data_IF_742887033087
#
_entry.id   IF_742887033087
#
_cell.length_a   1.000
_cell.length_b   1.000
_cell.length_c   1.000
_cell.angle_alpha   90.00
_cell.angle_beta   90.00
_cell.angle_gamma   90.00
#
_symmetry.space_group_name_H-M   'P 1'
#
loop_
_entity.id
_entity.type
_entity.pdbx_description
1 polymer ?
#
# COMPACT_ATOMS: atom_id res chain seq x y z
N UNK A 1 9.52 -19.44 16.79
CA UNK A 1 10.36 -20.92 16.74
C UNK A 1 11.50 -20.73 17.64
N UNK A 2 12.46 -19.13 18.17
CA UNK A 2 13.59 -18.89 18.80
C UNK A 2 13.20 -19.35 20.16
N UNK A 3 12.19 -18.83 20.83
CA UNK A 3 11.62 -19.37 22.05
C UNK A 3 11.96 -20.46 22.56
N UNK A 4 11.48 -21.41 21.70
CA UNK A 4 11.54 -23.04 21.88
C UNK A 4 12.81 -23.67 22.16
N UNK A 5 13.91 -22.91 20.99
CA UNK A 5 15.40 -23.29 20.74
C UNK A 5 16.05 -22.99 22.64
N UNK A 6 15.38 -21.88 23.18
CA UNK A 6 16.20 -21.67 24.01
C UNK A 6 15.95 -22.43 25.40
N UNK A 7 14.90 -22.77 25.57
CA UNK A 7 14.16 -23.46 26.09
C UNK A 7 14.79 -25.31 26.25
N UNK A 8 14.59 -25.31 25.47
CA UNK A 8 15.13 -26.80 24.78
C UNK A 8 16.70 -27.00 25.53
N UNK A 9 17.78 -25.73 25.34
CA UNK A 9 18.91 -25.87 25.53
C UNK A 9 19.17 -25.85 26.95
N UNK A 10 18.66 -25.20 27.53
CA UNK A 10 18.37 -24.88 29.51
C UNK A 10 18.03 -26.38 30.11
N UNK A 11 16.88 -27.38 29.19
CA UNK A 11 16.93 -28.75 29.52
C UNK A 11 17.50 -29.46 29.67
N UNK A 12 18.33 -29.33 28.66
CA UNK A 12 19.71 -30.50 28.05
C UNK A 12 20.78 -30.05 29.19
N UNK A 13 21.30 -28.86 29.31
CA UNK A 13 21.57 -28.26 30.38
C UNK A 13 22.02 -28.61 31.61
N UNK A 14 20.34 -28.33 32.26
CA UNK A 14 20.28 -28.56 33.74
C UNK A 14 20.00 -30.25 33.49
N UNK A 15 19.49 -31.40 32.53
CA UNK A 15 19.06 -32.77 32.38
C UNK A 15 20.96 -33.25 32.80
N UNK A 16 21.92 -32.84 32.31
CA UNK A 16 23.25 -33.33 32.10
C UNK A 16 23.99 -33.11 33.57
N UNK A 17 23.38 -31.98 33.80
CA UNK A 17 24.20 -31.41 35.43
C UNK A 17 23.50 -33.09 36.86
N UNK A 18 22.41 -33.46 36.61
CA UNK A 18 21.82 -34.21 37.66
C UNK A 18 22.07 -35.84 37.13
N UNK A 19 22.72 -36.22 36.10
CA UNK A 19 22.84 -37.42 36.12
C UNK A 19 24.89 -37.65 36.89
N UNK A 20 25.46 -36.51 36.61
CA UNK A 20 27.04 -36.86 37.17
C UNK A 20 27.20 -36.71 38.57
N UNK A 21 25.24 -36.88 39.50
CA UNK A 21 25.78 -36.37 41.08
C UNK A 21 25.15 -38.29 42.17
N UNK A 22 25.13 -38.69 40.91
CA UNK A 22 24.62 -40.14 41.73
C UNK A 22 25.74 -41.79 41.72
N UNK A 23 26.80 -41.41 41.79
CA UNK A 23 27.84 -42.65 41.67
C UNK A 23 29.50 -41.77 42.50
N UNK A 24 29.93 -40.69 43.24
CA UNK A 24 30.33 -40.23 43.66
C UNK A 24 30.20 -40.82 45.51
N UNK A 25 31.23 -41.21 45.93
CA UNK A 25 31.51 -41.66 47.68
C UNK A 25 30.93 -40.26 48.76
N UNK A 26 30.56 -40.52 49.49
CA UNK A 26 30.69 -39.45 50.71
C UNK A 26 31.53 -39.28 51.79
N UNK A 27 33.22 -39.10 50.51
CA UNK A 27 34.44 -38.85 51.73
C UNK A 27 34.72 -37.13 50.45
N UNK A 28 34.18 -36.90 49.97
CA UNK A 28 34.67 -35.89 48.99
C UNK A 28 33.97 -34.51 48.93
N UNK A 29 32.71 -34.75 50.16
CA UNK A 29 31.65 -33.15 50.31
C UNK A 29 32.30 -32.35 50.96
N UNK A 30 33.84 -32.33 51.43
CA UNK A 30 34.20 -31.45 52.27
C UNK A 30 35.33 -30.57 51.29
N UNK A 31 35.39 -30.52 50.20
CA UNK A 31 36.38 -30.20 49.40
C UNK A 31 35.05 -29.41 48.34
N UNK A 32 33.68 -28.98 48.03
CA UNK A 32 33.47 -28.89 47.35
C UNK A 32 33.28 -27.41 47.72
N UNK A 33 33.24 -27.07 48.95
CA UNK A 33 33.10 -25.53 49.22
C UNK A 33 34.29 -24.09 49.21
N UNK A 34 35.40 -25.25 48.34
CA UNK A 34 36.32 -24.02 47.82
C UNK A 34 36.37 -23.76 46.18
N UNK A 35 35.09 -24.16 45.65
CA UNK A 35 34.95 -23.76 44.36
C UNK A 35 34.32 -21.82 44.71
N UNK A 36 35.09 -21.41 45.04
CA UNK A 36 35.13 -19.84 44.70
C UNK A 36 34.84 -19.78 42.93
N UNK A 37 33.35 -19.46 43.33
CA UNK A 37 32.93 -18.70 41.92
C UNK A 37 33.34 -17.82 41.57
N UNK A 38 34.70 -17.62 41.58
CA UNK A 38 35.24 -16.34 40.65
C UNK A 38 34.90 -16.34 39.16
N UNK A 39 33.53 -16.28 38.44
CA UNK A 39 32.98 -15.58 37.67
C UNK A 39 33.36 -14.36 37.90
N UNK A 40 34.42 -13.54 37.28
CA UNK A 40 34.74 -12.18 37.31
C UNK A 40 33.51 -11.64 37.22
N UNK A 41 32.94 -10.89 38.22
CA UNK A 41 31.88 -9.94 37.82
C UNK A 41 31.64 -9.31 36.44
N UNK A 42 32.93 -8.82 36.16
CA UNK A 42 33.16 -8.47 34.18
C UNK A 42 32.26 -8.84 33.59
N UNK A 43 32.46 -10.09 33.57
CA UNK A 43 31.58 -11.25 32.47
C UNK A 43 30.14 -11.37 32.89
N UNK A 44 29.70 -11.10 33.98
CA UNK A 44 28.29 -10.95 34.06
C UNK A 44 27.51 -9.77 33.93
N UNK A 45 28.48 -8.65 33.65
CA UNK A 45 28.12 -7.38 33.99
C UNK A 45 27.93 -7.10 31.87
N UNK A 46 29.43 -7.81 31.45
CA UNK A 46 28.92 -8.00 30.21
C UNK A 46 27.41 -8.31 29.47
N UNK A 47 27.46 -9.93 29.90
CA UNK A 47 26.53 -10.69 29.11
C UNK A 47 25.40 -9.64 29.42
N UNK A 48 24.88 -8.90 30.56
CA UNK A 48 23.72 -8.26 30.97
C UNK A 48 23.56 -6.90 29.67
N UNK A 49 24.88 -6.67 29.49
CA UNK A 49 24.65 -5.27 28.62
C UNK A 49 24.43 -5.67 27.36
N UNK A 50 24.78 -6.62 26.82
CA UNK A 50 24.71 -7.34 25.49
C UNK A 50 23.61 -8.03 25.62
N UNK A 51 22.58 -8.55 26.58
CA UNK A 51 21.81 -8.71 26.80
C UNK A 51 20.19 -7.76 26.07
N UNK A 52 20.76 -6.56 27.16
CA UNK A 52 19.72 -5.19 27.08
C UNK A 52 19.83 -4.89 25.59
N UNK A 53 20.86 -4.80 25.21
CA UNK A 53 21.32 -4.20 23.64
C UNK A 53 20.21 -5.32 22.56
N UNK A 54 20.71 -5.95 22.49
CA UNK A 54 19.55 -7.24 22.02
C UNK A 54 17.93 -7.11 22.20
N UNK A 55 18.05 -6.94 23.54
CA UNK A 55 16.53 -6.30 23.32
C UNK A 55 15.97 -5.32 23.14
N UNK A 56 16.91 -4.05 22.93
CA UNK A 56 16.81 -2.78 22.54
C UNK A 56 16.48 -2.98 21.10
N UNK A 57 17.60 -3.63 20.46
CA UNK A 57 17.43 -4.01 18.76
C UNK A 57 16.23 -4.67 18.70
N UNK A 58 16.17 -5.48 19.12
CA UNK A 58 14.76 -6.51 19.02
C UNK A 58 13.54 -5.32 18.97
N UNK A 59 13.30 -4.81 20.00
CA UNK A 59 12.14 -3.80 19.76
C UNK A 59 12.09 -2.67 18.40
N UNK A 60 13.17 -2.07 18.17
CA UNK A 60 13.19 -1.17 17.53
C UNK A 60 12.34 -1.89 16.15
N UNK A 61 13.37 -3.33 15.46
CA UNK A 61 13.03 -3.99 14.33
C UNK A 61 11.27 -4.35 14.21
N UNK A 62 11.02 -4.51 15.86
CA UNK A 62 9.40 -5.28 15.82
C UNK A 62 8.53 -3.70 16.10
N UNK A 63 9.25 -2.77 16.29
CA UNK A 63 8.39 -1.49 15.92
C UNK A 63 8.68 -0.64 14.14
N UNK A 64 9.83 -0.73 13.55
CA UNK A 64 9.59 -0.81 12.53
C UNK A 64 8.62 -1.29 11.41
N UNK A 65 8.73 -3.40 11.79
CA UNK A 65 7.45 -3.85 11.27
C UNK A 65 6.28 -3.64 11.74
N UNK A 66 5.78 -3.06 12.79
CA UNK A 66 4.67 -2.59 13.03
C UNK A 66 3.98 -1.29 12.10
N UNK A 67 4.76 -0.53 11.71
CA UNK A 67 5.09 0.67 11.40
C UNK A 67 4.44 0.13 9.35
N UNK A 68 5.16 -0.94 9.30
CA UNK A 68 5.62 -1.70 7.88
C UNK A 68 4.02 -2.01 7.66
N UNK A 69 3.49 -2.68 8.26
CA UNK A 69 2.37 -4.17 8.35
C UNK A 69 0.89 -2.51 8.33
N UNK A 70 1.56 -1.80 9.10
CA UNK A 70 0.12 -0.89 9.45
C UNK A 70 0.08 0.09 7.54
N UNK A 71 1.01 0.69 7.35
CA UNK A 71 1.31 1.51 6.31
C UNK A 71 0.96 0.09 4.74
N UNK A 72 0.97 -0.86 4.79
CA UNK A 72 0.96 -2.01 3.71
C UNK A 72 -0.60 -1.87 3.70
N UNK A 73 -1.13 -2.66 4.61
CA UNK A 73 -2.28 -2.34 5.35
C UNK A 73 -3.70 -1.43 4.52
N UNK A 74 -2.82 0.30 5.08
CA UNK A 74 -3.64 1.33 4.51
C UNK A 74 -3.58 1.48 2.99
N UNK A 75 -2.35 0.90 2.52
CA UNK A 75 -1.94 1.20 0.93
C UNK A 75 -2.89 0.01 0.44
N UNK A 76 -3.41 -1.14 0.99
CA UNK A 76 -4.25 -2.18 0.42
C UNK A 76 -5.56 -1.97 0.30
N UNK A 77 -6.15 -1.62 1.38
CA UNK A 77 -7.60 -0.62 1.62
C UNK A 77 -7.63 0.58 1.11
N UNK A 78 -6.65 1.46 0.34
CA UNK A 78 -6.74 2.36 -0.82
C UNK A 78 -7.12 2.09 -2.07
N UNK A 79 -6.36 0.76 -2.40
CA UNK A 79 -6.36 0.03 -3.67
C UNK A 79 -7.85 -0.75 -3.56
N UNK A 80 -8.19 -1.21 -2.61
CA UNK A 80 -9.71 -1.82 -2.52
C UNK A 80 -10.80 -0.81 -2.96
N UNK A 81 -10.51 0.50 -2.28
CA UNK A 81 -11.11 1.55 -2.39
C UNK A 81 -11.13 2.02 -3.48
N UNK A 82 -10.22 2.12 -4.55
CA UNK A 82 -10.12 2.51 -5.92
C UNK A 82 -10.89 1.65 -6.69
N UNK A 83 -10.87 0.78 -6.44
CA UNK A 83 -11.20 -0.36 -7.10
C UNK A 83 -12.45 -0.71 -7.27
N UNK A 84 -13.26 -0.51 -5.86
CA UNK A 84 -14.80 -0.71 -5.91
C UNK A 84 -15.53 0.37 -6.33
N UNK A 85 -14.60 1.69 -6.52
CA UNK A 85 -15.50 2.98 -6.72
C UNK A 85 -15.52 3.08 -8.45
N UNK A 86 -14.31 2.32 -9.00
CA UNK A 86 -14.26 2.72 -10.36
C UNK A 86 -15.14 1.53 -10.91
N UNK A 87 -15.31 0.35 -10.19
CA UNK A 87 -16.27 -0.96 -10.66
C UNK A 87 -18.07 -0.18 -10.25
N UNK A 88 -18.19 0.36 -9.36
CA UNK A 88 -19.87 1.16 -8.89
C UNK A 88 -19.57 2.33 -9.50
N UNK A 89 -19.12 2.99 -10.40
CA UNK A 89 -19.39 3.90 -11.44
C UNK A 89 -19.41 3.49 -12.54
N UNK A 90 -18.49 2.33 -13.11
CA UNK A 90 -18.72 1.51 -14.39
C UNK A 90 -20.11 0.91 -14.20
N UNK A 91 -20.62 0.67 -13.37
CA UNK A 91 -22.08 -0.28 -13.04
C UNK A 91 -22.61 0.84 -13.47
N UNK A 92 -23.13 2.21 -12.45
CA UNK A 92 -23.50 3.16 -12.79
C UNK A 92 -24.25 3.60 -14.26
N UNK A 93 -22.90 4.07 -14.94
CA UNK A 93 -22.56 4.81 -16.17
C UNK A 93 -23.80 3.58 -17.44
N UNK A 94 -23.17 2.17 -17.06
CA UNK A 94 -24.31 1.16 -17.58
C UNK A 94 -25.41 1.29 -17.19
N UNK A 95 -25.97 1.65 -16.45
CA UNK A 95 -27.40 1.34 -16.31
C UNK A 95 -28.39 2.72 -16.51
N UNK A 96 -27.44 3.45 -16.27
CA UNK A 96 -27.98 5.11 -17.30
C UNK A 96 -27.69 4.29 -19.06
N UNK A 97 -26.92 3.80 -19.44
CA UNK A 97 -26.88 3.70 -20.88
C UNK A 97 -28.19 2.98 -21.29
N UNK A 98 -28.13 1.85 -20.27
CA UNK A 98 -29.22 0.44 -20.80
C UNK A 98 -30.76 1.38 -20.05
N UNK A 99 -31.02 1.95 -19.32
CA UNK A 99 -31.85 3.11 -19.11
C UNK A 99 -32.30 3.96 -20.29
N UNK A 100 -31.33 4.52 -21.00
CA UNK A 100 -32.06 5.40 -22.35
C UNK A 100 -32.14 4.98 -23.48
N UNK A 101 -31.44 3.87 -23.67
CA UNK A 101 -31.55 2.48 -24.87
C UNK A 101 -33.29 2.06 -24.46
N UNK A 102 -33.69 1.73 -23.42
CA UNK A 102 -34.97 0.98 -23.46
C UNK A 102 -35.85 1.53 -23.02
N UNK A 103 -35.48 3.31 -23.17
CA UNK A 103 -36.67 4.18 -23.33
C UNK A 103 -36.92 4.87 -24.56
N UNK A 104 -35.70 4.40 -25.27
CA UNK A 104 -35.76 4.69 -26.84
C UNK A 104 -36.48 3.53 -27.62
N UNK A 105 -35.97 2.77 -27.24
CA UNK A 105 -36.78 1.62 -27.59
C UNK A 105 -38.30 1.07 -27.54
N UNK A 106 -38.72 1.52 -26.23
CA UNK A 106 -40.47 1.47 -26.21
C UNK A 106 -40.67 2.63 -26.43
N UNK A 107 -39.99 4.16 -26.54
CA UNK A 107 -41.01 5.22 -27.48
C UNK A 107 -40.90 4.72 -28.97
N UNK A 108 -40.08 3.99 -29.72
CA UNK A 108 -39.89 3.93 -30.75
C UNK A 108 -40.98 2.57 -30.92
N UNK A 109 -41.02 1.83 -30.47
CA UNK A 109 -42.55 0.40 -30.15
C UNK A 109 -43.49 1.35 -30.26
N UNK A 110 -43.73 1.91 -29.18
CA UNK A 110 -44.91 2.68 -28.97
C UNK A 110 -45.74 3.67 -30.35
N UNK A 111 -45.10 4.70 -30.77
CA UNK A 111 -45.05 5.10 -31.95
C UNK A 111 -45.76 3.83 -33.08
N UNK A 112 -44.98 2.75 -33.30
CA UNK A 112 -45.49 1.99 -34.01
C UNK A 112 -46.79 1.13 -34.20
N UNK A 113 -46.95 0.99 -32.66
CA UNK A 113 -48.11 0.45 -32.34
C UNK A 113 -49.33 1.50 -32.49
N UNK A 114 -49.36 2.47 -32.58
CA UNK A 114 -50.22 3.75 -32.48
C UNK A 114 -50.41 3.43 -34.25
N UNK A 115 -49.10 3.56 -35.34
CA UNK A 115 -49.31 3.29 -36.35
C UNK A 115 -50.42 2.24 -37.08
N UNK A 116 -49.56 1.26 -36.61
CA UNK A 116 -50.43 0.03 -36.72
C UNK A 116 -51.59 -0.14 -36.59
N UNK A 117 -52.22 0.77 -35.22
CA UNK A 117 -53.71 0.65 -34.69
C UNK A 117 -54.29 1.82 -35.69
N UNK A 118 -53.91 2.57 -36.12
CA UNK A 118 -54.91 3.54 -36.83
C UNK A 118 -54.71 2.98 -38.41
N UNK A 119 -54.14 2.03 -39.33
CA UNK A 119 -54.18 1.77 -40.37
C UNK A 119 -55.44 0.57 -39.77
N UNK A 120 -55.28 -0.22 -39.20
CA UNK A 120 -56.11 -1.10 -38.73
C UNK A 120 -57.69 -0.65 -38.65
N UNK A 121 -57.93 0.40 -38.31
CA UNK A 121 -59.17 1.21 -37.82
C UNK A 121 -59.40 1.20 -39.34
N UNK A 122 -58.80 1.83 -40.37
CA UNK A 122 -59.23 1.82 -41.99
C UNK A 122 -59.59 0.64 -42.67
N UNK A 123 -59.11 -0.53 -42.34
CA UNK A 123 -59.13 -2.30 -42.60
C UNK A 123 -60.42 -2.41 -42.67
N UNK A 124 -60.84 -3.21 -43.68
CA UNK A 124 -61.94 -4.94 -43.59
C UNK A 124 -61.60 -5.77 -42.83
N UNK A 125 -62.25 -6.10 -41.75
CA UNK A 125 -61.75 -7.01 -40.46
C UNK A 125 -61.48 -8.74 -40.82
N UNK A 126 -62.23 -9.07 -42.39
CA UNK A 126 -62.01 -10.28 -42.92
C UNK A 126 -61.00 -10.36 -43.70
N UNK A 127 -60.11 -9.00 -43.69
CA UNK A 127 -59.34 -8.99 -44.52
C UNK A 127 -57.79 -10.05 -44.39
N UNK A 128 -56.99 -10.94 -44.72
CA UNK A 128 -56.04 -11.88 -44.27
C UNK A 128 -54.71 -10.07 -43.99
N UNK A 129 -54.65 -9.19 -44.65
CA UNK A 129 -53.91 -8.04 -44.01
C UNK A 129 -54.43 -7.85 -42.69
N UNK A 130 -55.88 -7.75 -41.85
CA UNK A 130 -55.98 -6.97 -41.51
C UNK A 130 -55.50 -8.38 -40.00
N UNK A 131 -55.81 -9.45 -40.18
CA UNK A 131 -55.05 -10.36 -39.35
C UNK A 131 -53.33 -10.33 -38.89
N UNK A 132 -52.68 -10.23 -40.05
CA UNK A 132 -51.43 -9.97 -39.71
C UNK A 132 -51.23 -8.53 -39.00
N UNK A 133 -51.94 -7.65 -39.25
CA UNK A 133 -51.44 -5.97 -38.74
C UNK A 133 -51.70 -6.44 -37.01
N UNK A 134 -52.94 -7.14 -37.33
CA UNK A 134 -53.24 -7.21 -35.50
C UNK A 134 -52.62 -8.33 -34.72
N UNK A 135 -52.10 -9.53 -35.34
CA UNK A 135 -51.38 -10.30 -34.82
C UNK A 135 -49.31 -9.73 -34.35
N UNK A 136 -49.53 -8.56 -35.05
CA UNK A 136 -48.29 -7.85 -35.50
C UNK A 136 -48.60 -6.86 -34.09
N UNK A 137 -49.65 -6.11 -34.02
CA UNK A 137 -49.83 -4.95 -32.84
C UNK A 137 -49.83 -5.65 -31.94
N UNK A 138 -50.14 -7.18 -31.53
CA UNK A 138 -50.45 -7.91 -30.38
C UNK A 138 -49.04 -8.45 -29.71
N UNK A 139 -48.04 -8.23 -30.46
CA UNK A 139 -47.00 -8.73 -30.30
C UNK A 139 -45.92 -7.65 -30.03
N UNK A 140 -46.30 -6.45 -30.41
CA UNK A 140 -45.66 -4.92 -29.77
C UNK A 140 -46.29 -4.52 -28.99
N UNK A 141 -47.47 -4.64 -28.46
CA UNK A 141 -48.01 -4.59 -26.73
C UNK A 141 -47.32 -5.52 -26.03
N UNK A 142 -46.97 -6.86 -26.09
CA UNK A 142 -46.61 -7.60 -25.27
C UNK A 142 -44.77 -7.09 -25.15
N UNK A 143 -44.11 -6.78 -26.32
CA UNK A 143 -42.67 -5.97 -25.96
C UNK A 143 -43.10 -4.75 -25.73
N UNK A 144 -43.75 -4.13 -25.31
CA UNK A 144 -43.83 -2.58 -24.43
C UNK A 144 -43.97 -3.48 -23.03
N UNK A 145 -44.89 -3.87 -22.72
CA UNK A 145 -45.08 -4.33 -21.40
C UNK A 145 -44.16 -4.75 -20.73
N UNK A 146 -43.38 -6.01 -21.73
CA UNK A 146 -41.40 -6.60 -21.34
C UNK A 146 -40.44 -4.92 -21.25
N UNK A 147 -40.64 -4.13 -22.12
CA UNK A 147 -39.81 -2.89 -21.68
C UNK A 147 -40.23 -2.17 -20.35
N UNK A 148 -41.35 -1.85 -20.23
CA UNK A 148 -42.06 -1.51 -19.17
C UNK A 148 -41.60 -2.13 -17.89
N UNK A 149 -41.31 -3.05 -17.86
CA UNK A 149 -40.49 -4.46 -16.37
C UNK A 149 -39.50 -4.04 -16.86
N UNK A 150 -38.48 -4.02 -17.54
CA UNK A 150 -37.09 -4.16 -17.91
C UNK A 150 -36.59 -2.13 -17.37
N UNK A 151 -37.36 -1.46 -17.81
CA UNK A 151 -37.25 0.24 -17.05
C UNK A 151 -37.49 -0.03 -15.34
N UNK A 152 -38.56 -0.41 -15.78
CA UNK A 152 -38.73 -0.62 -13.64
C UNK A 152 -37.39 -0.90 -13.07
N UNK A 153 -37.19 -2.04 -13.76
CA UNK A 153 -35.96 -2.50 -12.59
C UNK A 153 -34.69 -1.88 -12.72
N UNK A 154 -34.21 -1.38 -14.33
CA UNK A 154 -33.07 -0.67 -14.45
C UNK A 154 -33.41 0.41 -13.21
N UNK A 155 -34.08 0.95 -13.09
CA UNK A 155 -34.24 1.93 -12.45
C UNK A 155 -34.24 2.19 -10.97
N UNK A 156 -34.31 0.84 -10.92
CA UNK A 156 -34.07 0.27 -9.23
C UNK A 156 -32.70 0.05 -8.71
N UNK A 157 -31.77 -0.69 -10.07
CA UNK A 157 -30.52 -0.62 -10.48
C UNK A 157 -29.85 0.82 -10.08
N UNK A 158 -29.99 2.01 -11.03
CA UNK A 158 -30.36 3.44 -11.30
C UNK A 158 -29.81 3.59 -9.28
N UNK A 159 -30.54 3.98 -8.27
CA UNK A 159 -31.08 4.03 -7.39
C UNK A 159 -29.74 3.08 -6.39
N UNK A 160 -29.84 1.96 -6.60
CA UNK A 160 -28.82 1.12 -5.80
C UNK A 160 -27.25 1.40 -6.26
N UNK A 161 -27.16 1.81 -7.20
CA UNK A 161 -25.53 2.19 -7.68
C UNK A 161 -25.03 3.47 -7.11
N UNK A 162 -26.38 4.20 -7.37
CA UNK A 162 -26.00 6.06 -7.46
C UNK A 162 -25.83 6.03 -5.64
N UNK A 163 -26.99 4.84 -4.58
CA UNK A 163 -26.31 4.92 -3.42
C UNK A 163 -24.80 4.57 -3.61
N UNK A 164 -24.49 3.43 -3.78
CA UNK A 164 -23.54 2.78 -3.67
C UNK A 164 -22.58 3.62 -3.75
N UNK A 165 -22.55 4.20 -5.32
CA UNK A 165 -21.10 5.18 -5.41
C UNK A 165 -21.32 6.22 -4.64
N UNK A 166 -22.35 7.11 -4.24
CA UNK A 166 -22.57 8.19 -2.64
C UNK A 166 -21.66 7.16 -1.51
N UNK A 167 -21.42 6.47 -1.37
CA UNK A 167 -20.83 5.56 0.00
C UNK A 167 -19.61 5.73 0.14
N UNK A 168 -18.84 5.69 -1.75
CA UNK A 168 -17.35 5.70 -1.64
C UNK A 168 -16.81 6.99 -1.39
N UNK A 169 -17.75 8.39 -1.08
CA UNK A 169 -17.04 9.58 -1.39
C UNK A 169 -17.65 10.07 0.22
N UNK A 170 -16.15 11.05 0.55
CA UNK A 170 -16.64 11.84 1.51
C UNK A 170 -17.80 13.17 1.67
N UNK A 171 -18.58 13.14 2.67
CA UNK A 171 -19.61 14.24 2.37
C UNK A 171 -18.61 16.02 1.80
N UNK A 172 -19.25 16.74 0.99
CA UNK A 172 -18.36 18.06 0.77
C UNK A 172 -17.31 17.96 0.29
N UNK A 173 -16.52 16.79 -0.50
CA UNK A 173 -15.50 17.27 -1.20
C UNK A 173 -15.99 17.87 -2.43
N UNK A 174 -14.87 18.64 -2.61
CA UNK A 174 -15.19 19.80 -3.65
C UNK A 174 -14.90 18.98 -5.23
N UNK A 175 -14.37 18.04 -5.33
CA UNK A 175 -13.88 17.30 -6.27
C UNK A 175 -14.97 16.25 -6.86
N UNK A 176 -15.64 15.55 -5.71
CA UNK A 176 -17.06 15.07 -5.88
C UNK A 176 -17.90 15.64 -6.50
N UNK A 177 -18.09 16.74 -5.45
CA UNK A 177 -19.73 17.98 -5.87
C UNK A 177 -19.81 17.74 -7.47
N UNK A 178 -18.77 17.61 -8.05
CA UNK A 178 -18.76 18.01 -9.32
C UNK A 178 -19.60 16.42 -10.36
N UNK A 179 -18.97 15.73 -9.87
CA UNK A 179 -19.70 13.86 -10.31
C UNK A 179 -21.14 14.18 -9.58
N UNK A 180 -21.53 14.37 -8.28
CA UNK A 180 -22.52 14.42 -7.53
C UNK A 180 -24.05 15.32 -8.35
N UNK A 181 -23.16 16.28 -8.58
CA UNK A 181 -24.14 17.29 -9.92
C UNK A 181 -24.51 16.36 -10.66
N UNK A 182 -23.56 16.08 -12.03
CA UNK A 182 -23.49 15.38 -13.16
C UNK A 182 -24.20 14.21 -12.69
N UNK A 183 -24.64 13.27 -11.73
CA UNK A 183 -25.40 11.92 -11.50
C UNK A 183 -27.16 12.51 -11.10
N UNK A 184 -26.99 13.79 -10.70
CA UNK A 184 -27.77 14.25 -10.28
C UNK A 184 -28.89 15.15 -11.30
N UNK A 185 -28.14 15.91 -12.50
CA UNK A 185 -28.56 15.79 -13.55
C UNK A 185 -29.40 15.07 -14.39
N UNK A 186 -28.36 13.78 -14.59
CA UNK A 186 -29.08 12.61 -15.16
C UNK A 186 -30.05 11.70 -14.41
N UNK A 187 -30.35 12.29 -13.60
CA UNK A 187 -31.76 11.77 -12.61
C UNK A 187 -32.80 12.57 -12.58
N UNK A 188 -32.67 13.74 -13.20
CA UNK A 188 -34.07 14.91 -13.22
C UNK A 188 -33.76 14.46 -14.91
N UNK A 189 -33.45 14.28 -15.92
CA UNK A 189 -33.23 13.72 -17.19
C UNK A 189 -34.57 12.48 -16.85
N UNK A 190 -33.87 11.38 -16.18
CA UNK A 190 -34.89 10.45 -15.89
C UNK A 190 -36.19 10.21 -15.47
N UNK A 191 -36.64 11.24 -14.47
CA UNK A 191 -37.65 12.31 -13.33
C UNK A 191 -38.46 12.62 -14.62
N UNK A 192 -37.91 13.75 -15.83
CA UNK A 192 -39.05 14.16 -17.16
C UNK A 192 -39.28 12.65 -17.88
N UNK A 193 -39.26 11.88 -17.74
CA UNK A 193 -39.78 10.43 -18.50
C UNK A 193 -40.94 9.84 -17.67
N UNK A 194 -40.98 10.31 -16.44
CA UNK A 194 -42.15 9.81 -16.28
C UNK A 194 -43.23 10.78 -15.99
N UNK A 195 -43.06 12.22 -16.34
CA UNK A 195 -44.33 12.89 -16.48
C UNK A 195 -44.92 12.93 -18.12
N UNK A 196 -45.87 11.61 -18.43
CA UNK A 196 -46.52 11.11 -19.23
C UNK A 196 -47.40 13.05 -19.54
N UNK A 197 -47.09 13.58 -20.70
CA UNK A 197 -47.75 14.43 -21.27
C UNK A 197 -49.12 14.23 -22.03
N UNK A 198 -50.20 13.52 -22.23
CA UNK A 198 -51.35 12.78 -22.56
C UNK A 198 -51.60 13.82 -23.83
N UNK A 199 -50.93 14.64 -24.05
CA UNK A 199 -50.64 15.99 -25.55
C UNK A 199 -49.85 15.96 -26.39
N UNK A 200 -48.62 15.17 -25.79
CA UNK A 200 -47.70 16.03 -27.09
C UNK A 200 -47.55 14.67 -28.23
N UNK A 201 -47.25 15.38 -29.46
CA UNK A 201 -46.94 14.85 -30.89
C UNK A 201 -45.48 13.42 -30.35
N UNK A 202 -46.35 12.52 -31.13
CA UNK A 202 -45.41 11.52 -30.87
C UNK A 202 -43.96 11.68 -31.83
N UNK A 203 -43.57 12.29 -32.83
CA UNK A 203 -42.41 12.59 -33.57
C UNK A 203 -41.58 13.69 -32.20
N UNK A 204 -42.73 14.35 -31.90
CA UNK A 204 -41.73 15.28 -30.76
C UNK A 204 -41.18 15.10 -29.82
N UNK A 205 -42.07 13.53 -29.35
CA UNK A 205 -42.11 13.34 -28.14
C UNK A 205 -40.63 12.36 -28.09
N UNK A 206 -40.60 11.20 -29.47
CA UNK A 206 -39.12 10.55 -29.62
C UNK A 206 -38.23 11.17 -29.81
N UNK A 207 -38.11 12.52 -30.83
CA UNK A 207 -37.29 13.63 -30.91
C UNK A 207 -36.61 14.12 -29.28
N UNK A 208 -37.27 14.44 -28.67
CA UNK A 208 -37.06 14.60 -27.08
C UNK A 208 -36.48 13.35 -26.22
N UNK A 209 -36.81 12.29 -26.25
CA UNK A 209 -35.93 11.32 -25.76
C UNK A 209 -34.35 11.40 -26.20
N UNK A 210 -34.69 11.36 -27.74
CA UNK A 210 -33.64 10.99 -28.42
C UNK A 210 -32.48 11.70 -27.59
N UNK A 211 -32.71 12.89 -28.11
CA UNK A 211 -31.61 14.47 -27.76
C UNK A 211 -31.12 14.27 -25.81
N UNK A 212 -32.48 14.05 -25.01
CA UNK A 212 -32.17 13.32 -23.58
C UNK A 212 -30.86 12.60 -23.41
N UNK A 213 -31.33 11.32 -24.24
CA UNK A 213 -30.33 10.26 -24.14
C UNK A 213 -28.98 11.24 -24.83
N UNK A 214 -29.09 11.46 -25.79
CA UNK A 214 -27.76 12.12 -25.90
C UNK A 214 -26.89 13.01 -24.86
N UNK A 215 -27.49 13.86 -24.24
CA UNK A 215 -27.31 14.47 -23.04
C UNK A 215 -27.49 14.02 -22.25
N UNK A 216 -27.50 12.75 -21.68
CA UNK A 216 -26.88 12.25 -20.36
C UNK A 216 -25.78 11.14 -20.85
N UNK A 217 -25.91 10.87 -22.51
CA UNK A 217 -24.29 10.31 -22.88
C UNK A 217 -23.38 11.16 -22.79
N UNK A 218 -23.68 12.38 -22.85
CA UNK A 218 -22.37 13.46 -22.88
C UNK A 218 -21.96 13.61 -21.12
N UNK A 219 -23.13 13.59 -20.11
CA UNK A 219 -22.89 13.39 -18.65
C UNK A 219 -22.22 12.31 -18.27
N UNK A 220 -22.50 11.07 -18.47
CA UNK A 220 -22.04 9.75 -18.22
C UNK A 220 -20.44 10.08 -19.03
N UNK A 221 -20.26 10.18 -19.79
CA UNK A 221 -18.78 10.53 -20.46
C UNK A 221 -17.54 11.93 -19.30
N UNK A 222 -18.96 13.02 -19.42
CA UNK A 222 -18.29 13.72 -18.11
C UNK A 222 -17.72 13.38 -16.69
N UNK A 223 -18.68 11.95 -15.71
CA UNK A 223 -18.32 11.24 -14.90
C UNK A 223 -17.44 10.51 -14.84
N UNK A 224 -17.29 9.75 -15.78
CA UNK A 224 -16.08 8.92 -16.15
C UNK A 224 -15.30 9.97 -16.26
N UNK A 225 -14.73 10.97 -16.96
CA UNK A 225 -13.31 11.95 -17.19
C UNK A 225 -13.33 12.18 -15.81
N UNK A 226 -14.16 12.60 -14.92
CA UNK A 226 -13.95 13.41 -13.57
C UNK A 226 -13.56 12.58 -12.68
N UNK A 227 -13.86 11.64 -12.60
CA UNK A 227 -13.84 10.59 -12.06
C UNK A 227 -12.29 9.63 -12.02
N UNK A 228 -11.74 9.49 -13.72
CA UNK A 228 -10.62 9.64 -13.67
C UNK A 228 -9.35 10.43 -13.53
N UNK A 229 -10.25 11.50 -13.14
CA UNK A 229 -9.45 12.85 -12.31
C UNK A 229 -9.06 11.99 -10.66
N UNK A 230 -10.33 12.08 -10.29
CA UNK A 230 -10.33 12.13 -8.74
C UNK A 230 -9.20 10.63 -8.66
N UNK A 231 -9.76 9.35 -9.42
CA UNK A 231 -8.86 8.17 -9.18
C UNK A 231 -7.19 8.61 -9.06
N UNK A 232 -6.98 9.03 -10.12
CA UNK A 232 -5.47 9.79 -10.35
C UNK A 232 -4.78 10.56 -9.11
N UNK A 233 -5.59 11.61 -8.72
CA UNK A 233 -5.24 12.29 -7.84
C UNK A 233 -5.22 11.66 -6.16
N UNK A 234 -5.69 10.53 -6.24
CA UNK A 234 -6.01 9.75 -4.90
C UNK A 234 -5.04 8.50 -5.03
N UNK A 235 -4.78 8.14 -6.02
CA UNK A 235 -3.82 7.27 -6.16
C UNK A 235 -2.07 7.84 -6.69
N UNK A 236 -2.17 9.22 -6.90
CA UNK A 236 -0.95 9.62 -6.41
C UNK A 236 -0.71 10.14 -5.28
N UNK A 237 -1.68 10.42 -4.31
CA UNK A 237 -1.48 10.28 -2.69
C UNK A 237 -1.33 9.24 -1.95
N UNK A 238 -1.65 8.10 -2.42
CA UNK A 238 -1.40 7.10 -2.29
C UNK A 238 -0.23 6.29 -2.11
N UNK A 239 0.56 6.62 -3.57
CA UNK A 239 1.82 6.62 -3.66
C UNK A 239 3.09 7.45 -3.04
N UNK A 240 2.33 8.52 -2.98
CA UNK A 240 2.71 9.31 -2.18
C UNK A 240 3.27 9.31 -0.69
N UNK A 241 2.37 8.17 -0.47
CA UNK A 241 1.87 7.78 1.16
C UNK A 241 1.90 8.92 2.53
N UNK A 242 1.20 8.64 3.22
CA UNK A 242 1.18 9.87 4.23
C UNK A 242 2.32 10.45 4.69
N UNK A 243 1.67 12.00 5.29
CA UNK A 243 2.98 12.79 5.31
C UNK A 243 3.31 12.15 6.61
N UNK A 244 2.68 11.69 7.23
CA UNK A 244 3.07 11.04 8.64
C UNK A 244 4.04 10.03 8.56
N UNK A 245 4.25 9.20 7.96
CA UNK A 245 4.80 7.90 7.20
C UNK A 245 5.92 8.61 6.97
N UNK A 246 6.18 9.54 5.80
CA UNK A 246 7.34 9.91 5.40
C UNK A 246 8.05 10.62 6.33
N UNK A 247 7.47 11.46 6.96
CA UNK A 247 8.04 12.36 8.95
C UNK A 247 8.88 10.56 8.85
N UNK A 248 7.97 9.77 9.85
CA UNK A 248 8.39 9.08 10.39
C UNK A 248 9.01 8.15 9.96
N UNK A 249 9.78 7.72 8.59
CA UNK A 249 10.76 7.23 8.35
C UNK A 249 11.74 8.15 8.18
N UNK A 250 11.79 8.96 7.92
CA UNK A 250 12.99 10.31 7.93
C UNK A 250 13.62 10.32 9.53
N UNK A 251 12.79 10.17 9.93
CA UNK A 251 13.32 10.35 11.85
C UNK A 251 13.58 9.07 11.87
N UNK A 252 13.35 7.86 11.01
CA UNK A 252 13.61 6.52 11.74
C UNK A 252 15.23 6.44 10.80
N UNK A 253 15.29 6.94 9.89
CA UNK A 253 16.19 6.83 9.16
C UNK A 253 17.53 7.58 10.00
N UNK A 254 17.47 8.38 9.96
CA UNK A 254 18.26 9.44 10.77
C UNK A 254 18.65 9.22 12.04
N UNK A 255 17.35 9.09 12.84
CA UNK A 255 17.27 7.98 14.20
C UNK A 255 18.06 6.70 14.52
N UNK A 256 18.04 5.95 13.84
CA UNK A 256 18.87 5.56 13.47
C UNK A 256 20.27 5.07 13.38
N UNK A 257 20.83 6.13 12.64
CA UNK A 257 22.07 6.65 12.51
C UNK A 257 22.84 7.34 13.70
N UNK A 258 21.86 8.02 14.22
CA UNK A 258 22.20 8.78 15.48
C UNK A 258 22.65 7.58 16.61
N UNK A 259 21.78 6.56 16.51
CA UNK A 259 21.73 6.06 17.86
C UNK A 259 22.93 4.80 17.38
N UNK A 260 23.04 4.31 16.22
CA UNK A 260 23.94 3.63 15.65
C UNK A 260 25.29 4.03 16.37
N UNK A 261 25.61 5.67 16.08
CA UNK A 261 26.73 6.21 15.82
C UNK A 261 27.32 6.56 17.93
N UNK A 262 26.60 6.77 18.20
CA UNK A 262 26.16 6.93 19.70
C UNK A 262 26.61 5.24 20.20
N UNK A 263 26.32 4.46 20.29
CA UNK A 263 26.19 3.04 20.44
C UNK A 263 27.98 2.63 20.17
N UNK A 264 28.39 3.00 18.89
CA UNK A 264 29.67 2.89 18.56
C UNK A 264 30.69 3.61 19.60
N UNK A 265 30.14 4.95 19.47
CA UNK A 265 31.05 5.34 20.41
C UNK A 265 31.22 5.13 21.80
N UNK A 266 29.66 4.61 22.82
CA UNK A 266 29.96 4.40 23.88
C UNK A 266 30.49 2.73 23.86
N UNK A 267 30.48 1.92 23.03
CA UNK A 267 31.53 0.89 22.64
C UNK A 267 32.79 0.76 22.67
N UNK A 268 33.36 2.13 22.12
CA UNK A 268 34.76 2.39 21.59
C UNK A 268 34.79 3.28 23.26
N UNK A 269 34.32 4.13 24.10
CA UNK A 269 34.58 4.14 25.09
C UNK A 269 35.11 3.16 25.89
N UNK A 270 34.07 2.27 26.26
CA UNK A 270 34.33 0.83 27.26
C UNK A 270 35.20 0.64 26.58
N UNK A 271 35.93 0.27 25.45
CA UNK A 271 37.12 -0.83 25.21
C UNK A 271 38.35 0.14 25.97
N UNK A 272 38.38 1.68 25.38
CA UNK A 272 39.53 2.17 25.69
C UNK A 272 39.56 2.40 27.34
N UNK A 273 38.39 2.40 28.28
CA UNK A 273 38.36 2.10 29.81
C UNK A 273 38.60 0.89 29.78
N UNK A 274 38.44 -0.38 29.89
CA UNK A 274 39.11 -1.69 29.72
C UNK A 274 40.41 -1.63 29.79
N UNK A 275 40.82 -1.08 28.40
CA UNK A 275 42.62 -1.06 28.11
C UNK A 275 43.31 -0.26 28.66
N UNK A 276 42.81 1.02 29.50
CA UNK A 276 43.75 1.80 29.83
C UNK A 276 43.45 1.03 31.90
N UNK A 277 42.59 0.25 32.13
CA UNK A 277 42.63 -0.63 33.09
C UNK A 277 43.53 -1.83 33.31
N UNK A 278 43.90 -2.26 32.38
CA UNK A 278 44.84 -3.61 32.02
C UNK A 278 45.91 -2.84 31.81
N UNK A 279 46.19 -1.71 31.61
CA UNK A 279 47.69 -1.17 31.56
C UNK A 279 48.43 -0.56 32.56
N UNK A 280 47.27 -0.19 34.10
CA UNK A 280 47.50 0.19 35.25
C UNK A 280 47.65 -0.98 35.91
N UNK A 281 47.27 -1.89 35.93
CA UNK A 281 47.46 -3.46 36.12
C UNK A 281 48.95 -3.91 36.04
N UNK A 282 49.10 -3.81 34.23
CA UNK A 282 50.65 -4.48 34.13
C UNK A 282 51.64 -3.66 34.83
N UNK A 283 51.14 -2.07 35.00
CA UNK A 283 52.39 -1.49 35.56
C UNK A 283 52.57 -1.21 37.31
N UNK A 284 51.08 -1.66 38.00
CA UNK A 284 51.23 -2.14 39.43
C UNK A 284 52.00 -3.42 38.89
N UNK A 285 51.95 -4.73 38.68
CA UNK A 285 52.65 -5.70 39.03
C UNK A 285 54.44 -6.09 38.49
N UNK A 286 54.81 -4.85 37.51
CA UNK A 286 56.12 -5.45 37.25
C UNK A 286 57.02 -4.67 38.53
N UNK A 287 58.01 -5.76 39.17
CA UNK A 287 58.57 -5.82 40.15
C UNK A 287 59.56 -4.88 40.15
N UNK A 288 59.81 -4.03 41.22
CA UNK A 288 60.70 -2.83 41.41
C UNK A 288 62.13 -3.52 41.33
N UNK A 289 62.55 -4.08 40.32
CA UNK A 289 63.56 -5.00 40.76
C UNK A 289 64.42 -5.40 39.49
N UNK A 290 65.11 -4.74 38.57
CA UNK A 290 65.92 -4.55 37.90
C UNK A 290 66.69 -3.35 37.77
N UNK A 291 67.86 -3.15 38.41
CA UNK A 291 68.55 -1.76 38.46
C UNK A 291 69.64 -2.79 37.46
N UNK A 292 69.71 -2.06 36.21
CA UNK A 292 70.68 -2.52 34.86
C UNK A 292 72.24 -1.60 35.44
N UNK A 293 72.83 -2.35 35.67
CA UNK A 293 74.40 -1.92 35.68
C UNK A 293 74.53 -1.54 33.61
N UNK A 294 75.13 -0.09 33.77
CA UNK A 294 75.56 0.37 32.51
C UNK A 294 76.93 -0.35 32.35
N UNK A 295 76.86 -1.20 31.35
CA UNK A 295 78.44 -1.51 30.35
C UNK A 295 78.30 -0.45 29.19
N UNK A 296 78.63 0.59 28.90
CA UNK A 296 79.52 1.00 27.41
C UNK A 296 79.88 0.37 26.85
N UNK A 297 79.49 -0.45 25.41
CA UNK A 297 80.58 -0.81 24.44
C UNK A 297 79.55 0.22 23.62
N UNK A 298 80.76 0.86 22.73
CA UNK A 298 80.41 1.95 21.71
C UNK A 298 81.28 0.87 20.48
N UNK A 299 80.32 1.06 19.63
CA UNK A 299 80.86 0.89 18.18
C UNK A 299 79.86 1.21 16.74
N UNK A 300 80.17 2.43 16.28
CA UNK A 300 80.16 2.97 14.75
C UNK A 300 80.21 1.62 13.82
N UNK A 301 79.26 1.84 13.27
CA UNK A 301 79.32 1.72 11.64
C UNK A 301 77.82 1.93 11.23
N UNK A 302 78.24 2.91 9.85
CA UNK A 302 76.95 3.59 9.03
C UNK A 302 77.12 2.21 7.66
N UNK A 303 75.84 2.44 7.18
CA UNK A 303 75.67 2.39 6.30
C UNK A 303 74.22 1.59 5.11
N UNK A 304 73.51 1.85 4.11
CA UNK A 304 72.64 1.30 3.80
C UNK A 304 70.98 2.39 3.11
N UNK A 305 71.59 2.77 2.86
CA UNK A 305 70.81 3.97 1.42
C UNK A 305 70.15 2.67 0.37
N UNK A 306 68.53 2.39 0.12
CA UNK A 306 68.52 2.47 -1.22
C UNK A 306 67.39 2.09 -0.89
N UNK A 307 66.22 2.45 -2.01
CA UNK A 307 64.84 1.79 -2.43
C UNK A 307 63.86 1.04 -1.78
N UNK A 308 62.57 2.04 -2.22
CA UNK A 308 61.24 1.26 -2.92
C UNK A 308 60.22 2.25 -3.02
N UNK A 309 60.36 3.61 -3.47
CA UNK A 309 58.94 4.14 -3.88
C UNK A 309 58.15 3.37 -5.35
N UNK A 310 57.14 2.55 -4.65
CA UNK A 310 56.72 2.10 -6.63
C UNK A 310 55.46 1.27 -6.06
N UNK A 311 54.55 1.97 -6.12
CA UNK A 311 53.39 1.60 -6.62
C UNK A 311 52.28 3.06 -6.65
N UNK A 312 52.74 3.37 -8.15
CA UNK A 312 51.64 3.13 -9.36
C UNK A 312 50.39 3.37 -8.60
N UNK A 313 49.27 4.31 -8.95
CA UNK A 313 48.87 4.48 -9.91
C UNK A 313 48.07 3.79 -10.61
N UNK A 314 46.79 3.70 -10.49
CA UNK A 314 45.42 2.72 -11.20
C UNK A 314 44.46 3.65 -10.30
N UNK A 315 43.59 4.38 -11.44
CA UNK A 315 41.88 4.92 -11.30
C UNK A 315 42.09 6.26 -11.92
N UNK A 316 42.75 6.62 -12.78
CA UNK A 316 42.03 7.71 -14.18
C UNK A 316 41.13 6.63 -15.06
N UNK A 317 40.28 6.11 -14.92
CA UNK A 317 39.52 6.02 -16.64
C UNK A 317 37.86 5.67 -15.50
N UNK A 318 37.46 6.91 -15.30
CA UNK A 318 35.84 6.89 -15.53
C UNK A 318 35.60 7.92 -16.79
N UNK A 319 35.05 7.17 -17.63
CA UNK A 319 34.22 7.65 -18.84
C UNK A 319 33.55 8.32 -18.82
N UNK A 320 33.23 10.06 -19.56
CA UNK A 320 31.84 10.50 -19.40
C UNK A 320 30.58 10.05 -20.40
N UNK A 321 30.01 9.25 -20.10
CA UNK A 321 28.86 8.56 -20.73
C UNK A 321 27.82 8.37 -19.73
N UNK A 322 27.66 9.10 -18.46
CA UNK A 322 26.55 9.21 -17.95
C UNK A 322 25.89 10.16 -17.80
N UNK A 323 26.29 11.31 -18.22
CA UNK A 323 25.36 12.94 -18.00
C UNK A 323 24.55 13.15 -18.96
N UNK A 324 23.70 11.70 -20.01
CA UNK A 324 22.92 12.55 -20.92
C UNK A 324 21.79 11.41 -20.50
N UNK A 325 21.17 10.82 -19.45
CA UNK A 325 20.10 10.24 -18.88
C UNK A 325 19.03 11.45 -17.67
N UNK A 326 19.51 12.75 -17.59
CA UNK A 326 18.62 13.83 -16.13
C UNK A 326 18.29 14.49 -17.53
N UNK A 327 18.41 14.79 -18.72
CA UNK A 327 18.00 15.69 -19.41
C UNK A 327 16.98 15.60 -20.56
N UNK A 328 16.65 14.47 -20.87
CA UNK A 328 15.51 13.95 -21.51
C UNK A 328 14.31 13.37 -20.78
N UNK A 329 14.19 14.08 -19.63
CA UNK A 329 13.16 14.02 -18.43
C UNK A 329 11.78 15.18 -18.64
N UNK A 330 12.72 16.41 -19.25
CA UNK A 330 11.91 17.56 -19.27
C UNK A 330 11.23 18.01 -20.69
N UNK A 331 11.07 17.13 -21.79
CA UNK A 331 10.80 17.70 -22.99
C UNK A 331 9.58 16.74 -23.20
N UNK A 332 8.84 16.05 -21.85
CA UNK A 332 7.30 15.31 -22.12
C UNK A 332 6.23 16.26 -21.79
N UNK A 333 6.31 17.12 -21.47
CA UNK A 333 5.41 18.63 -20.41
C UNK A 333 5.14 19.88 -20.78
N UNK A 334 5.30 19.88 -22.37
CA UNK A 334 4.61 20.64 -23.27
C UNK A 334 3.29 20.00 -24.09
#
# INVERSE_FOLDING_TARGET
>A
MIGQFVIRTYEIFAANKYSATHNLHAADVLNVRKLKLGFPMDKILFFTIVGLFSAFITAVIGFTKLINDKESKVSEFRQEWTNTIRHTLAELVSCFRVFFELAEKSCQRAALCETVSTELSSMKHDSVEYKIKNEALLHNKVMLEKFGEEIIETKRNIHKNVALTLLHFKPNDSDFLHIEGKINAILSIISDFKNKSDKEDKDERLKKIISKGNEAETLCRDILSLSRHVMKYEWERIKGGEENYKKTKKIFKNGSLMISLAMAILFLLLTISRYSHYLAEEMSNKPASQTYSITSESSSSNEGLEKSNKWNSIEDSISPSDKKIEDAAAEQKK
#
